data_IF_846085294121
#
_entry.id   IF_846085294121
#
_cell.length_a   1.000
_cell.length_b   1.000
_cell.length_c   1.000
_cell.angle_alpha   90.00
_cell.angle_beta   90.00
_cell.angle_gamma   90.00
#
_symmetry.space_group_name_H-M   'P 1'
#
loop_
_entity.id
_entity.type
_entity.pdbx_description
1 polymer ?
#
# COMPACT_ATOMS: atom_id res chain seq x y z
N UNK A 1 -19.16 10.74 11.62
CA UNK A 1 -18.34 10.14 10.17
C UNK A 1 -18.60 10.54 9.02
N UNK A 2 -19.89 10.47 8.80
CA UNK A 2 -20.19 11.02 7.15
C UNK A 2 -20.07 12.46 6.97
N UNK A 3 -20.13 13.54 7.69
CA UNK A 3 -20.20 14.93 7.79
C UNK A 3 -18.27 15.38 7.46
N UNK A 4 -17.41 14.32 8.82
CA UNK A 4 -16.44 14.74 8.59
C UNK A 4 -15.52 14.35 7.98
N UNK A 5 -15.97 13.00 6.94
CA UNK A 5 -15.23 12.36 5.80
C UNK A 5 -15.95 12.26 4.59
N UNK A 6 -15.48 12.84 3.72
CA UNK A 6 -16.50 13.34 2.58
C UNK A 6 -16.17 12.67 1.22
N UNK A 7 -14.69 11.87 1.63
CA UNK A 7 -13.65 11.44 0.47
C UNK A 7 -12.73 11.22 1.13
N UNK A 8 -11.25 10.76 0.48
CA UNK A 8 -10.27 10.15 0.76
C UNK A 8 -9.23 11.49 1.72
N UNK A 9 -9.06 10.83 2.79
CA UNK A 9 -8.77 12.07 3.92
C UNK A 9 -7.12 11.83 4.74
N UNK A 10 -6.44 12.23 4.34
CA UNK A 10 -5.40 12.35 4.87
C UNK A 10 -5.38 12.81 6.89
N UNK A 11 -4.65 11.88 7.31
CA UNK A 11 -4.76 12.44 8.76
C UNK A 11 -2.90 12.37 9.60
N UNK A 12 -2.79 13.41 10.53
CA UNK A 12 -1.47 12.94 11.20
C UNK A 12 -1.48 11.71 12.38
N UNK A 13 -0.74 11.25 12.84
CA UNK A 13 -0.78 10.01 13.06
C UNK A 13 -0.50 9.01 12.87
N UNK A 14 -1.08 7.91 13.83
CA UNK A 14 -0.75 6.18 13.06
C UNK A 14 -2.30 5.76 12.36
N UNK A 15 -3.35 6.94 11.81
CA UNK A 15 -4.14 6.01 11.39
C UNK A 15 -3.42 6.70 9.44
N UNK A 16 -3.28 7.39 9.56
CA UNK A 16 -2.56 7.92 7.71
C UNK A 16 -3.72 8.63 6.76
N UNK A 17 -4.63 7.44 6.68
CA UNK A 17 -5.57 7.41 5.45
C UNK A 17 -6.94 7.24 6.10
N UNK A 18 -7.98 7.76 6.22
CA UNK A 18 -8.87 6.92 6.18
C UNK A 18 -9.93 7.47 4.39
N UNK A 19 -10.38 6.15 4.16
CA UNK A 19 -11.09 5.96 3.22
C UNK A 19 -12.50 5.27 2.82
N UNK A 20 -14.01 6.13 2.88
CA UNK A 20 -15.18 6.14 3.13
C UNK A 20 -15.46 4.71 1.83
N UNK A 21 -15.54 3.36 1.90
CA UNK A 21 -16.23 2.25 1.50
C UNK A 21 -17.46 2.56 1.21
N UNK A 22 -18.41 2.55 2.49
CA UNK A 22 -19.87 2.79 1.88
C UNK A 22 -20.18 3.60 3.55
N UNK A 23 -20.49 4.80 2.86
CA UNK A 23 -20.72 5.95 3.93
C UNK A 23 -22.18 5.92 4.35
N UNK A 24 -23.07 5.39 3.45
CA UNK A 24 -24.21 5.44 3.81
C UNK A 24 -24.73 4.23 5.09
N UNK A 25 -24.15 3.16 5.39
CA UNK A 25 -23.78 2.04 6.69
C UNK A 25 -22.76 2.11 7.17
N UNK A 26 -22.54 3.24 7.18
CA UNK A 26 -21.39 3.47 8.02
C UNK A 26 -19.73 2.71 7.91
N UNK A 27 -19.73 2.24 6.40
CA UNK A 27 -18.44 1.70 6.08
C UNK A 27 -17.40 2.18 5.61
N UNK A 28 -15.93 2.23 6.99
CA UNK A 28 -14.87 2.95 6.61
C UNK A 28 -13.58 2.28 6.84
N UNK A 29 -12.80 2.50 6.03
CA UNK A 29 -11.15 2.06 6.25
C UNK A 29 -10.86 3.25 6.70
N UNK A 30 -10.75 2.92 7.99
CA UNK A 30 -10.45 4.07 9.31
C UNK A 30 -8.66 4.34 9.32
N UNK A 31 -7.71 3.42 8.84
CA UNK A 31 -6.52 3.01 8.43
C UNK A 31 -6.03 2.36 7.54
N UNK A 32 -5.27 3.29 6.83
CA UNK A 32 -4.34 2.21 5.56
C UNK A 32 -3.46 3.44 5.66
N UNK A 33 -2.23 2.33 6.30
CA UNK A 33 -0.88 3.08 6.68
C UNK A 33 0.18 1.98 6.16
N UNK A 34 1.18 2.50 6.13
CA UNK A 34 2.48 1.40 6.27
C UNK A 34 3.88 1.74 7.13
N UNK A 35 4.96 1.08 7.19
CA UNK A 35 6.20 0.84 7.89
C UNK A 35 5.74 1.54 9.31
N UNK A 36 6.10 2.31 10.08
CA UNK A 36 6.29 2.97 11.17
C UNK A 36 4.91 2.94 12.06
N UNK A 37 3.79 3.68 11.39
CA UNK A 37 2.54 3.58 11.96
C UNK A 37 1.69 2.39 11.58
N UNK A 38 1.71 1.38 10.86
CA UNK A 38 1.44 0.27 10.74
C UNK A 38 1.73 -0.50 12.12
N UNK A 39 3.14 -0.23 12.30
CA UNK A 39 3.94 -1.07 13.75
C UNK A 39 3.09 -0.23 14.98
N UNK A 40 2.91 0.85 15.08
CA UNK A 40 1.74 1.47 16.04
C UNK A 40 0.73 1.09 16.32
N UNK A 41 0.28 0.92 15.18
CA UNK A 41 -1.29 -0.17 15.45
C UNK A 41 -1.72 -1.58 15.31
N UNK A 42 0.11 -2.45 15.03
CA UNK A 42 -0.01 -4.16 15.04
C UNK A 42 -0.39 -4.38 16.34
N UNK A 43 -0.55 -4.20 17.28
CA UNK A 43 -0.91 -4.75 18.85
C UNK A 43 -2.28 -4.15 18.96
N UNK A 44 -3.01 -3.90 18.35
CA UNK A 44 -4.75 -3.21 18.43
C UNK A 44 -5.47 -3.73 17.30
N UNK A 45 -5.07 -4.53 16.60
CA UNK A 45 -6.00 -5.18 15.40
C UNK A 45 -7.36 -5.74 15.49
N UNK A 46 -7.60 -6.18 16.61
CA UNK A 46 -8.67 -7.44 17.13
C UNK A 46 -9.87 -6.54 17.37
N UNK A 47 -11.05 -6.96 17.12
CA UNK A 47 -12.05 -6.51 17.30
C UNK A 47 -12.61 -6.55 19.20
N UNK A 48 -11.90 -6.09 19.77
CA UNK A 48 -12.25 -6.11 21.26
C UNK A 48 -13.00 -5.05 21.64
N UNK A 49 -13.75 -4.56 22.72
CA UNK A 49 -14.25 -3.59 23.24
C UNK A 49 -12.90 -2.18 23.37
N UNK A 50 -12.05 -2.80 23.67
CA UNK A 50 -10.75 -1.97 24.16
C UNK A 50 -10.05 -1.30 22.80
N UNK A 51 -10.19 -2.08 21.88
CA UNK A 51 -9.56 -1.26 20.45
C UNK A 51 -10.76 -0.35 19.88
N UNK A 52 -11.89 -0.60 19.62
CA UNK A 52 -12.77 -0.03 19.36
C UNK A 52 -12.95 1.23 19.99
N UNK A 53 -12.62 1.53 21.39
CA UNK A 53 -12.57 2.65 22.01
C UNK A 53 -11.35 3.68 21.82
N UNK A 54 -10.17 2.82 21.66
CA UNK A 54 -8.97 3.68 21.42
C UNK A 54 -9.11 3.94 19.81
N UNK A 55 -9.95 3.43 19.11
CA UNK A 55 -10.14 3.95 17.16
C UNK A 55 -10.80 4.94 17.78
N UNK A 56 -11.97 5.18 18.27
CA UNK A 56 -12.81 5.99 18.50
C UNK A 56 -12.30 7.11 18.93
N UNK A 57 -11.37 7.31 20.04
CA UNK A 57 -11.05 8.39 20.57
C UNK A 57 -9.62 8.61 19.81
N UNK A 58 -9.32 8.08 18.78
CA UNK A 58 -8.43 8.72 17.63
C UNK A 58 -8.64 9.30 16.71
N UNK A 59 -9.77 8.64 16.11
CA UNK A 59 -10.99 9.23 14.92
C UNK A 59 -11.37 10.79 15.47
N UNK A 60 -12.14 10.61 16.81
CA UNK A 60 -12.34 12.00 17.41
C UNK A 60 -11.77 13.01 17.23
N UNK A 61 -10.25 13.04 18.14
CA UNK A 61 -9.38 13.72 17.93
C UNK A 61 -8.83 14.28 16.91
N UNK A 62 -8.68 13.23 16.22
CA UNK A 62 -7.90 13.61 14.64
C UNK A 62 -8.59 14.28 13.49
N UNK A 63 -10.09 14.03 13.86
CA UNK A 63 -10.61 14.68 12.92
C UNK A 63 -11.79 16.11 13.89
N UNK A 64 -11.49 16.14 15.18
CA UNK A 64 -12.49 17.10 15.61
C UNK A 64 -13.82 17.14 15.88
N UNK A 65 -13.62 15.90 16.02
CA UNK A 65 -15.23 15.39 16.82
C UNK A 65 -15.41 15.55 17.92
N UNK A 66 -16.35 15.69 18.72
CA UNK A 66 -16.49 15.88 19.97
C UNK A 66 -16.75 14.31 20.50
N UNK A 67 -15.81 13.92 21.27
CA UNK A 67 -15.74 13.15 22.55
C UNK A 67 -16.99 12.30 22.41
N UNK A 68 -16.85 11.27 23.08
CA UNK A 68 -17.86 10.27 22.80
C UNK A 68 -18.68 10.14 22.07
N UNK A 69 -18.56 11.03 21.08
CA UNK A 69 -19.65 10.75 19.31
C UNK A 69 -19.67 10.20 18.55
N UNK A 70 -18.27 8.71 18.53
CA UNK A 70 -18.15 7.76 17.82
C UNK A 70 -18.78 6.96 18.88
N UNK A 71 -19.38 5.42 17.63
CA UNK A 71 -19.46 4.15 17.95
C UNK A 71 -19.26 3.44 17.05
N UNK A 72 -18.00 2.68 17.08
CA UNK A 72 -17.58 1.39 16.34
C UNK A 72 -18.31 0.28 16.63
N UNK A 73 -18.88 -0.15 15.98
CA UNK A 73 -19.92 -1.59 15.75
C UNK A 73 -18.70 -2.45 15.67
N UNK A 74 -17.65 -2.72 15.16
CA UNK A 74 -16.97 -4.19 14.62
C UNK A 74 -15.71 -3.07 13.89
N UNK A 75 -14.55 -4.44 14.35
CA UNK A 75 -13.32 -3.70 13.30
C UNK A 75 -13.17 -4.90 12.64
N UNK A 76 -12.86 -4.78 11.03
CA UNK A 76 -12.28 -5.97 10.54
C UNK A 76 -10.49 -5.27 10.05
N UNK A 77 -9.71 -6.28 10.40
CA UNK A 77 -8.51 -5.94 10.20
C UNK A 77 -7.63 -6.47 8.86
N UNK A 78 -6.26 -6.18 8.32
CA UNK A 78 -5.76 -7.01 7.45
C UNK A 78 -4.17 -6.19 8.05
N UNK A 79 -3.27 -7.17 8.37
CA UNK A 79 -2.11 -6.45 8.84
C UNK A 79 -1.30 -8.04 7.61
N UNK A 80 -0.34 -6.63 6.75
CA UNK A 80 0.40 -7.56 6.10
C UNK A 80 2.10 -7.30 6.76
N UNK A 81 2.53 -7.99 6.97
CA UNK A 81 3.70 -8.53 7.41
C UNK A 81 4.78 -8.15 6.61
N UNK A 82 4.89 -8.22 4.76
CA UNK A 82 5.72 -8.18 4.02
C UNK A 82 4.25 -7.67 3.02
N UNK A 83 4.61 -5.95 2.54
CA UNK A 83 3.80 -5.35 1.45
C UNK A 83 3.87 -5.32 0.52
N UNK A 84 5.28 -4.53 0.29
CA UNK A 84 6.14 -3.99 -0.83
C UNK A 84 7.16 -4.53 -0.83
N UNK A 85 7.99 -4.80 -2.34
CA UNK A 85 8.99 -4.50 -2.29
C UNK A 85 9.91 -3.25 -2.78
N UNK A 86 11.35 -2.69 -1.16
CA UNK A 86 11.64 -1.81 -1.37
C UNK A 86 13.31 -2.31 -2.21
N UNK A 87 13.71 -1.59 -3.22
CA UNK A 87 14.92 -1.66 -3.52
C UNK A 87 16.08 -1.30 -2.31
N UNK A 88 16.57 -1.69 -2.28
CA UNK A 88 17.97 -0.98 -1.33
C UNK A 88 18.67 0.13 -2.37
N UNK A 89 19.41 0.95 -1.57
CA UNK A 89 20.36 1.89 -2.25
C UNK A 89 21.33 0.92 -4.01
N UNK A 90 20.97 1.64 -4.94
CA UNK A 90 21.69 0.89 -5.90
C UNK A 90 23.15 0.72 -5.50
N UNK A 91 24.05 -0.30 -5.69
CA UNK A 91 25.49 0.13 -6.08
C UNK A 91 25.65 0.17 -7.46
N UNK A 92 26.50 1.29 -7.20
CA UNK A 92 26.69 1.78 -8.19
C UNK A 92 28.25 1.39 -8.76
N UNK A 93 29.22 0.48 -8.12
CA UNK A 93 29.82 0.28 -8.44
C UNK A 93 29.69 -1.40 -9.13
N UNK A 94 28.63 -2.08 -9.33
CA UNK A 94 27.62 -2.75 -10.02
C UNK A 94 27.21 -2.46 -11.30
N UNK A 95 26.06 -1.22 -11.41
CA UNK A 95 25.46 -0.78 -12.45
C UNK A 95 25.64 0.48 -12.35
N UNK A 96 25.26 1.38 -13.54
CA UNK A 96 25.72 2.39 -13.50
C UNK A 96 24.34 3.66 -13.56
N UNK A 97 23.44 3.23 -13.72
CA UNK A 97 22.30 3.55 -12.77
C UNK A 97 20.92 2.69 -13.11
N UNK A 98 19.87 2.77 -12.20
CA UNK A 98 18.87 2.00 -12.05
C UNK A 98 18.02 1.40 -13.61
N UNK A 99 18.16 1.75 -15.17
CA UNK A 99 17.95 1.45 -15.82
C UNK A 99 18.39 0.24 -16.51
N UNK A 100 20.03 0.45 -16.57
CA UNK A 100 21.06 -0.70 -16.27
C UNK A 100 20.42 -2.07 -15.58
N UNK A 101 20.12 -1.75 -13.90
CA UNK A 101 19.83 -3.03 -12.85
C UNK A 101 18.32 -3.21 -13.55
N UNK A 102 17.56 -3.04 -13.89
CA UNK A 102 16.25 -3.06 -14.38
C UNK A 102 16.35 -4.10 -15.81
N UNK A 103 17.37 -3.25 -16.54
CA UNK A 103 17.76 -4.53 -17.55
C UNK A 103 17.76 -6.20 -17.27
N UNK A 104 19.00 -5.86 -16.97
CA UNK A 104 19.45 -6.95 -16.50
C UNK A 104 18.44 -7.75 -15.03
N UNK A 105 18.08 -6.93 -14.70
CA UNK A 105 17.14 -7.95 -13.62
C UNK A 105 15.74 -8.68 -14.32
N UNK A 106 15.32 -8.21 -15.40
CA UNK A 106 14.74 -8.50 -16.21
C UNK A 106 14.53 -9.73 -17.22
N UNK A 107 16.20 -9.86 -17.25
CA UNK A 107 16.57 -10.53 -18.10
C UNK A 107 18.24 -11.66 -17.75
N UNK A 108 17.42 -12.09 -16.53
CA UNK A 108 18.33 -13.10 -15.67
C UNK A 108 19.33 -13.87 -16.28
N UNK A 109 18.28 -14.96 -17.15
CA UNK A 109 19.35 -15.77 -17.99
C UNK A 109 18.64 -15.63 -19.14
N UNK A 110 19.04 -16.47 -20.49
CA UNK A 110 18.97 -16.22 -21.71
C UNK A 110 17.45 -17.43 -21.68
N UNK A 111 16.36 -16.76 -22.18
CA UNK A 111 14.87 -17.38 -22.59
C UNK A 111 14.32 -17.37 -21.12
N UNK A 112 14.73 -16.42 -20.20
CA UNK A 112 13.96 -16.22 -19.29
C UNK A 112 13.63 -14.86 -18.89
N UNK A 113 12.31 -14.06 -18.88
CA UNK A 113 12.22 -12.55 -18.18
C UNK A 113 11.44 -12.71 -16.93
N UNK A 114 11.85 -11.82 -16.81
CA UNK A 114 10.95 -11.11 -15.36
C UNK A 114 10.32 -10.15 -15.33
N UNK A 115 9.05 -10.20 -15.06
CA UNK A 115 8.15 -8.98 -14.94
C UNK A 115 7.36 -8.57 -13.87
N UNK A 116 6.81 -7.30 -13.83
CA UNK A 116 6.42 -7.29 -12.88
C UNK A 116 6.64 -5.69 -12.00
N UNK A 117 6.15 -5.20 -11.01
CA UNK A 117 6.69 -3.86 -10.38
C UNK A 117 7.60 -4.09 -9.95
N UNK A 118 7.97 -4.76 -9.33
CA UNK A 118 9.81 -4.61 -8.40
C UNK A 118 10.74 -5.13 -9.69
N UNK A 119 10.15 -4.99 -10.88
CA UNK A 119 11.62 -4.96 -12.33
C UNK A 119 10.97 -3.67 -13.15
N UNK A 120 10.34 -2.84 -12.44
CA UNK A 120 10.05 -1.30 -13.05
C UNK A 120 10.61 -0.47 -13.01
N UNK A 121 10.09 1.00 -13.61
CA UNK A 121 10.73 2.27 -12.93
C UNK A 121 9.92 3.17 -11.73
N UNK A 122 8.62 2.36 -12.27
CA UNK A 122 7.44 2.95 -11.44
C UNK A 122 6.92 1.98 -10.09
N UNK A 123 7.84 2.02 -8.90
CA UNK A 123 7.60 0.51 -8.16
C UNK A 123 5.93 0.88 -7.58
N UNK A 124 5.54 -0.25 -6.98
CA UNK A 124 4.68 -0.27 -5.87
C UNK A 124 2.80 0.10 -6.94
N UNK A 125 3.09 0.21 -8.10
CA UNK A 125 1.74 0.35 -8.98
C UNK A 125 1.67 -0.49 -9.89
N UNK A 126 0.60 -0.70 -10.07
CA UNK A 126 -0.11 -2.07 -11.21
C UNK A 126 0.45 -0.91 -12.77
N UNK A 127 0.25 -0.05 -12.93
CA UNK A 127 1.10 0.75 -13.87
C UNK A 127 2.37 0.35 -14.03
N UNK A 128 3.38 -0.04 -12.88
CA UNK A 128 4.61 0.21 -13.14
C UNK A 128 4.67 -1.95 -13.75
N UNK A 129 3.94 -2.32 -13.10
CA UNK A 129 3.84 -3.88 -13.48
C UNK A 129 3.11 -4.10 -14.89
N UNK A 130 2.81 -3.14 -15.48
CA UNK A 130 2.01 -2.97 -16.88
C UNK A 130 3.37 -2.59 -18.07
N UNK A 131 4.06 -1.59 -17.49
CA UNK A 131 5.06 -0.96 -17.62
C UNK A 131 6.34 -2.05 -18.35
N UNK A 132 6.46 -3.00 -16.98
CA UNK A 132 7.57 -4.17 -16.96
C UNK A 132 7.12 -4.68 -17.90
N UNK A 133 5.43 -5.34 -18.21
CA UNK A 133 5.38 -6.23 -19.51
C UNK A 133 5.73 -5.69 -20.91
N UNK A 134 5.56 -4.42 -20.80
CA UNK A 134 5.85 -3.68 -22.39
C UNK A 134 6.88 -3.45 -22.91
N UNK A 135 8.07 -3.32 -21.83
CA UNK A 135 8.99 -3.06 -22.05
C UNK A 135 10.08 -4.53 -22.49
N UNK A 136 9.32 -5.62 -21.98
CA UNK A 136 10.06 -6.80 -22.56
C UNK A 136 9.23 -7.52 -23.55
N UNK A 137 8.12 -7.25 -23.98
CA UNK A 137 7.05 -8.31 -24.62
C UNK A 137 7.28 -7.40 -25.93
N UNK A 138 8.23 -7.92 -26.70
CA UNK A 138 8.47 -6.93 -28.44
C UNK A 138 7.80 -8.34 -28.99
N UNK A 139 7.57 -7.82 -30.15
CA UNK A 139 7.33 -8.97 -31.69
C UNK A 139 8.56 -10.19 -31.25
N UNK A 140 9.23 -9.36 -31.66
CA UNK A 140 10.84 -10.50 -31.75
C UNK A 140 10.75 -11.55 -30.04
N UNK A 141 10.30 -11.01 -29.37
CA UNK A 141 9.96 -12.27 -28.76
C UNK A 141 9.00 -13.60 -28.29
N UNK A 142 7.69 -12.32 -28.69
CA UNK A 142 7.00 -13.24 -29.21
C UNK A 142 7.29 -14.55 -30.20
N UNK A 143 7.34 -14.29 -31.49
CA UNK A 143 7.92 -15.17 -32.26
C UNK A 143 9.10 -15.88 -32.19
N UNK A 144 9.93 -15.99 -31.22
CA UNK A 144 10.58 -16.73 -30.77
C UNK A 144 10.01 -18.07 -29.67
N UNK A 145 9.00 -17.64 -29.46
CA UNK A 145 7.96 -18.89 -28.42
C UNK A 145 7.55 -19.92 -28.97
N UNK A 146 7.42 -19.69 -30.33
CA UNK A 146 6.78 -20.41 -31.42
C UNK A 146 7.93 -21.00 -32.14
#
# INVERSE_FOLDING_TARGET
MKEYVKGYTCLPGPLQKIIPINPDDGIYMIAYNDNNNTLALKNNLKNTTENRDLYCEILETSLGIPADSLHLIAIKDYYWPIGTHYYKPLNLSMYKNRSEFIDIAQHPEKGILVVGEVVSQNQGWTEGALESVRAVLTKKWITHLC
#
